data_IF_064482673931
#
_entry.id   IF_064482673931
#
_cell.length_a   1.000
_cell.length_b   1.000
_cell.length_c   1.000
_cell.angle_alpha   90.00
_cell.angle_beta   90.00
_cell.angle_gamma   90.00
#
_symmetry.space_group_name_H-M   'P 1'
#
loop_
_entity.id
_entity.type
_entity.pdbx_description
1 polymer ?
#
# COMPACT_ATOMS: atom_id res chain seq x y z
N UNK A 1 22.30 9.02 -0.87
CA UNK A 1 20.84 8.13 -1.34
C UNK A 1 20.05 8.43 -0.35
N UNK A 2 18.49 8.35 -0.87
CA UNK A 2 17.65 8.30 -0.03
C UNK A 2 16.80 7.17 -0.87
N UNK A 3 15.83 6.69 0.50
CA UNK A 3 14.59 5.85 -0.20
C UNK A 3 13.15 6.92 -0.36
N UNK A 4 12.26 6.82 -1.04
CA UNK A 4 11.29 7.33 -1.20
C UNK A 4 10.04 6.17 -1.01
N UNK A 5 9.17 7.01 0.48
CA UNK A 5 8.17 6.45 0.92
C UNK A 5 7.33 6.10 0.23
N UNK A 6 6.47 4.86 0.14
CA UNK A 6 4.99 5.27 -0.67
C UNK A 6 4.41 4.05 0.36
N UNK A 7 2.17 3.69 -0.02
CA UNK A 7 1.71 3.09 0.27
C UNK A 7 1.63 1.77 -0.04
N UNK A 8 2.59 1.38 -1.16
CA UNK A 8 2.07 0.06 -1.84
C UNK A 8 2.97 -1.25 -1.05
N UNK A 9 2.55 -2.62 -1.46
CA UNK A 9 2.81 -3.59 -0.65
C UNK A 9 3.03 -4.19 -2.29
N UNK A 10 4.16 -3.83 -2.49
CA UNK A 10 4.95 -4.25 -4.07
C UNK A 10 6.16 -4.78 -4.08
N UNK A 11 6.86 -5.02 -2.77
CA UNK A 11 8.14 -5.96 -2.46
C UNK A 11 9.06 -4.95 -2.41
N UNK A 12 10.28 -5.43 -1.93
CA UNK A 12 12.09 -4.79 -1.91
C UNK A 12 11.67 -4.58 -3.60
N UNK A 13 12.20 -3.44 -3.97
CA UNK A 13 12.31 -2.79 -5.38
C UNK A 13 13.82 -2.48 -5.33
N UNK A 14 14.35 -2.39 -6.72
CA UNK A 14 16.03 -2.66 -7.25
C UNK A 14 15.66 -1.26 -8.16
N UNK A 15 16.93 -0.44 -7.90
CA UNK A 15 16.85 0.70 -8.93
C UNK A 15 18.52 0.96 -8.90
N UNK A 16 18.69 1.65 -10.40
CA UNK A 16 19.88 1.67 -11.02
C UNK A 16 20.31 2.94 -10.83
N UNK A 17 21.48 3.43 -10.03
CA UNK A 17 22.13 4.69 -10.37
C UNK A 17 23.41 4.82 -10.94
N UNK A 18 23.35 5.75 -11.90
CA UNK A 18 24.68 5.68 -13.16
C UNK A 18 25.43 7.44 -12.36
N UNK A 19 26.44 7.07 -12.61
CA UNK A 19 27.78 8.04 -12.36
C UNK A 19 28.60 8.26 -13.66
N UNK A 20 28.42 9.41 -14.40
CA UNK A 20 28.86 9.54 -15.59
C UNK A 20 30.20 10.89 -15.25
N UNK A 21 31.17 10.94 -15.99
CA UNK A 21 31.45 12.46 -16.34
C UNK A 21 30.95 12.84 -17.29
N UNK A 22 30.71 14.40 -17.17
CA UNK A 22 30.09 15.31 -18.35
C UNK A 22 31.24 15.69 -19.12
N UNK A 23 31.69 15.41 -20.29
CA UNK A 23 32.78 15.46 -21.13
C UNK A 23 33.09 17.01 -20.98
N UNK A 24 32.29 17.53 -21.73
CA UNK A 24 32.05 18.87 -22.64
C UNK A 24 31.81 20.22 -21.07
N UNK A 25 31.95 19.56 -20.30
CA UNK A 25 32.28 20.62 -19.17
C UNK A 25 33.60 20.07 -17.88
N UNK A 26 34.08 19.26 -18.29
CA UNK A 26 35.17 18.32 -17.46
C UNK A 26 36.71 18.39 -17.84
N UNK A 27 37.24 17.93 -17.10
CA UNK A 27 39.08 17.75 -18.02
C UNK A 27 39.17 16.53 -19.24
N UNK A 28 39.34 16.66 -20.09
CA UNK A 28 39.76 15.95 -21.29
C UNK A 28 40.24 14.79 -21.19
N UNK A 29 41.24 14.70 -20.47
CA UNK A 29 42.08 13.40 -19.64
C UNK A 29 41.16 12.37 -18.87
N UNK A 30 39.46 12.76 -18.24
CA UNK A 30 38.96 11.70 -18.32
C UNK A 30 37.16 11.09 -18.76
N UNK A 31 37.62 12.00 -20.31
CA UNK A 31 36.80 11.65 -21.17
C UNK A 31 36.77 10.17 -21.87
N UNK A 32 38.01 9.15 -21.31
CA UNK A 32 37.96 8.10 -21.42
C UNK A 32 37.60 7.09 -20.38
N UNK A 33 37.12 7.72 -19.61
CA UNK A 33 36.10 7.14 -17.71
C UNK A 33 34.85 6.48 -18.71
N UNK A 34 34.52 5.31 -18.00
CA UNK A 34 33.36 4.63 -18.37
C UNK A 34 32.66 4.90 -17.34
N UNK A 35 31.33 5.03 -17.65
CA UNK A 35 29.90 5.03 -16.39
C UNK A 35 29.67 3.84 -15.61
N UNK A 36 29.78 4.59 -14.43
CA UNK A 36 30.06 3.75 -13.38
C UNK A 36 28.27 3.47 -12.85
N UNK A 37 27.60 2.00 -12.65
CA UNK A 37 26.75 1.80 -12.08
C UNK A 37 26.42 1.60 -10.57
N UNK A 38 25.79 1.36 -9.63
CA UNK A 38 25.29 0.86 -8.71
C UNK A 38 24.09 1.19 -8.38
N UNK A 39 23.74 -0.67 -8.37
CA UNK A 39 22.12 -0.73 -7.66
C UNK A 39 21.85 -0.73 -6.20
N UNK A 40 20.86 -0.03 -6.13
CA UNK A 40 20.01 0.08 -5.00
C UNK A 40 18.63 -0.45 -4.52
N UNK A 41 18.79 -1.01 -3.38
CA UNK A 41 17.66 -1.93 -2.98
C UNK A 41 16.77 -0.57 -1.86
N UNK A 42 15.65 -0.78 -2.19
CA UNK A 42 14.36 -0.19 -1.26
C UNK A 42 14.12 -1.21 -0.46
N UNK A 43 14.03 -1.34 0.60
CA UNK A 43 13.26 -2.54 1.54
C UNK A 43 11.66 -2.15 1.56
N UNK A 44 10.85 -2.69 1.01
CA UNK A 44 9.06 -2.67 1.29
C UNK A 44 8.94 -2.72 2.64
N UNK A 45 8.21 -1.99 3.65
CA UNK A 45 8.14 -1.98 5.10
C UNK A 45 6.40 -2.12 5.31
N UNK A 46 5.56 -1.77 4.25
CA UNK A 46 4.30 -1.68 4.33
C UNK A 46 3.83 -3.33 4.47
N UNK A 47 2.78 -3.17 5.02
CA UNK A 47 1.91 -3.91 5.37
C UNK A 47 0.89 -4.88 5.42
N UNK A 48 0.13 -5.65 4.51
CA UNK A 48 -0.85 -5.88 3.81
C UNK A 48 -1.99 -6.58 5.36
N UNK A 49 -3.07 -5.75 5.07
CA UNK A 49 -4.28 -5.43 6.09
C UNK A 49 -5.00 -4.85 5.71
N UNK A 50 -6.18 -4.93 7.04
CA UNK A 50 -7.18 -4.22 6.87
C UNK A 50 -7.93 -4.42 8.39
N UNK A 51 -8.50 -2.82 8.71
CA UNK A 51 -8.92 -2.19 9.72
C UNK A 51 -10.29 -2.60 9.85
N UNK A 52 -11.22 -3.08 10.69
CA UNK A 52 -12.59 -3.19 10.82
C UNK A 52 -12.87 -2.38 12.13
N UNK A 53 -13.58 -0.96 11.60
CA UNK A 53 -14.31 0.03 12.65
C UNK A 53 -15.63 0.06 12.89
N UNK A 54 -16.33 0.00 13.95
CA UNK A 54 -18.11 0.23 14.24
C UNK A 54 -18.04 1.34 14.81
N UNK A 55 -19.45 2.15 14.27
CA UNK A 55 -20.31 3.25 15.26
C UNK A 55 -20.08 2.76 16.97
N UNK A 56 -19.44 3.76 17.15
CA UNK A 56 -19.38 3.91 18.75
C UNK A 56 -18.91 2.70 19.24
N UNK A 57 -17.75 1.73 18.78
CA UNK A 57 -16.78 0.73 18.91
C UNK A 57 -17.54 -0.44 19.45
N UNK A 58 -18.85 -0.65 18.98
CA UNK A 58 -19.56 -2.07 18.81
C UNK A 58 -20.79 -1.86 18.26
N UNK A 59 -21.15 -3.52 17.51
CA UNK A 59 -22.18 -3.05 16.87
C UNK A 59 -23.67 -3.61 17.79
N UNK A 60 -24.70 -2.92 17.54
CA UNK A 60 -25.62 -3.67 17.86
C UNK A 60 -27.24 -2.77 17.08
N UNK A 61 -27.85 -4.02 16.90
CA UNK A 61 -29.22 -3.77 16.22
C UNK A 61 -30.01 -4.36 16.93
N UNK A 62 -31.71 -3.78 16.47
CA UNK A 62 -32.68 -4.21 17.41
C UNK A 62 -33.58 -4.94 15.93
N UNK A 63 -34.78 -5.99 16.86
CA UNK A 63 -35.62 -6.70 15.77
C UNK A 63 -36.69 -5.42 15.10
N UNK A 64 -36.17 -3.91 15.73
CA UNK A 64 -37.29 -3.08 15.13
C UNK A 64 -36.81 -2.28 14.03
N UNK A 65 -35.93 -3.09 13.30
CA UNK A 65 -35.25 -2.75 12.06
C UNK A 65 -33.97 -1.60 12.59
N UNK A 66 -33.42 -1.49 13.01
CA UNK A 66 -32.22 -0.59 13.40
C UNK A 66 -31.23 -1.28 12.40
N UNK A 67 -30.40 -0.18 11.99
CA UNK A 67 -29.13 -0.31 11.30
C UNK A 67 -28.11 0.37 12.48
N UNK A 68 -26.97 -0.33 11.58
CA UNK A 68 -25.41 -0.30 12.63
C UNK A 68 -24.64 0.25 10.73
N UNK A 69 -23.67 0.66 11.38
CA UNK A 69 -23.03 0.73 10.00
C UNK A 69 -21.03 0.33 10.65
N UNK A 70 -20.61 -0.63 9.72
CA UNK A 70 -19.61 -1.25 10.06
C UNK A 70 -18.32 -0.63 8.77
N UNK A 71 -17.48 -0.27 9.12
CA UNK A 71 -16.32 0.40 7.96
C UNK A 71 -15.16 -0.30 8.32
N UNK A 72 -14.71 -0.35 6.43
CA UNK A 72 -13.59 -1.40 6.66
C UNK A 72 -12.38 -0.28 5.86
N UNK A 73 -11.04 -0.42 5.99
CA UNK A 73 -9.81 0.60 5.14
C UNK A 73 -8.88 -0.53 5.25
N UNK A 74 -8.52 -0.91 3.91
CA UNK A 74 -7.04 -1.17 3.65
C UNK A 74 -5.73 -0.44 5.01
N UNK A 75 -4.84 -1.18 5.22
CA UNK A 75 -4.08 -0.59 5.97
C UNK A 75 -2.58 -0.49 5.37
N UNK A 76 -2.85 -0.85 4.00
CA UNK A 76 -1.54 -0.38 2.89
C UNK A 76 -2.46 -0.40 1.49
N UNK A 77 -2.15 -0.04 0.53
CA UNK A 77 -1.88 -0.26 -1.29
C UNK A 77 -2.06 -1.07 -1.87
N UNK A 78 -2.93 -1.81 -1.90
CA UNK A 78 -2.65 -3.17 -2.70
C UNK A 78 -1.90 -2.71 -4.00
N UNK A 79 -1.39 -3.63 -4.89
CA UNK A 79 -1.13 -3.60 -6.26
C UNK A 79 -2.36 -4.61 -7.47
N UNK A 80 -3.36 -5.20 -6.37
CA UNK A 80 -4.31 -5.76 -7.82
C UNK A 80 -5.29 -5.59 -6.42
N UNK A 81 -6.56 -6.35 -7.08
CA UNK A 81 -8.10 -6.28 -6.08
C UNK A 81 -8.34 -7.00 -5.15
N UNK A 82 -8.36 -5.97 -4.11
CA UNK A 82 -8.83 -6.77 -2.95
C UNK A 82 -10.19 -7.30 -2.48
N UNK A 83 -10.70 -8.10 -2.56
CA UNK A 83 -12.24 -8.89 -2.08
C UNK A 83 -12.47 -9.21 -0.99
N UNK A 84 -13.56 -8.72 -0.52
CA UNK A 84 -14.01 -8.69 0.35
C UNK A 84 -15.51 -9.63 0.99
N UNK A 85 -15.50 -10.92 1.44
CA UNK A 85 -16.33 -11.41 1.63
C UNK A 85 -17.44 -11.00 2.80
N UNK A 86 -18.31 -10.59 3.05
CA UNK A 86 -19.08 -10.08 4.33
C UNK A 86 -20.53 -10.84 4.30
N UNK A 87 -20.04 -11.56 5.61
CA UNK A 87 -21.82 -13.00 5.66
C UNK A 87 -22.19 -12.63 7.09
N UNK A 88 -23.12 -12.48 7.54
CA UNK A 88 -23.82 -13.13 8.65
C UNK A 88 -24.08 -14.39 8.77
N UNK A 89 -23.64 -14.99 10.28
CA UNK A 89 -23.66 -16.14 10.65
C UNK A 89 -25.61 -16.70 10.91
N UNK A 90 -26.27 -15.53 11.45
CA UNK A 90 -27.58 -15.50 11.43
C UNK A 90 -28.05 -14.57 11.08
N UNK A 91 -28.80 -15.13 9.92
CA UNK A 91 -29.86 -13.57 8.85
C UNK A 91 -31.12 -13.51 9.41
N UNK A 92 -31.92 -14.35 10.27
CA UNK A 92 -32.76 -14.43 10.83
C UNK A 92 -32.41 -13.03 11.74
N UNK A 93 -31.64 -13.09 12.66
CA UNK A 93 -31.17 -11.73 13.44
C UNK A 93 -30.41 -10.79 12.77
N UNK A 94 -29.86 -10.84 11.74
CA UNK A 94 -28.79 -9.57 11.10
C UNK A 94 -28.81 -9.99 9.69
N UNK A 95 -29.05 -8.60 9.27
CA UNK A 95 -28.63 -9.05 7.87
C UNK A 95 -27.37 -8.08 7.71
N UNK A 96 -26.67 -8.21 6.21
CA UNK A 96 -25.77 -7.40 6.16
C UNK A 96 -25.51 -6.45 4.77
N UNK A 97 -25.40 -5.70 4.59
CA UNK A 97 -25.61 -5.40 3.06
C UNK A 97 -24.36 -3.93 2.81
N UNK A 98 -24.05 -3.99 1.82
CA UNK A 98 -22.80 -3.25 1.63
C UNK A 98 -23.52 -2.21 0.79
N UNK A 99 -22.62 -0.61 1.50
CA UNK A 99 -23.28 0.49 1.24
C UNK A 99 -21.38 1.29 0.01
N UNK A 100 -21.78 1.70 -0.66
CA UNK A 100 -20.92 1.61 -1.60
C UNK A 100 -20.67 3.79 -1.41
#
# INVERSE_FOLDING_TARGET
MTGVDDDLVDGTQTSTVTLSVVDASSDNDFDGVADQTVSVSTTDDDTAGFTVSQTGGSSTVTEGGSTDLITVVLDAQPTSNVVLSVVSADTGEATVSPRH
#
